data_IF_570923644904
#
_entry.id   IF_570923644904
#
_cell.length_a   1.000
_cell.length_b   1.000
_cell.length_c   1.000
_cell.angle_alpha   90.00
_cell.angle_beta   90.00
_cell.angle_gamma   90.00
#
_symmetry.space_group_name_H-M   'P 1'
#
loop_
_entity.id
_entity.type
_entity.pdbx_description
1 polymer ?
#
# COMPACT_ATOMS: atom_id res chain seq x y z
N UNK A 1 -16.36 7.34 -16.72
CA UNK A 1 -15.70 7.20 -14.67
C UNK A 1 -17.29 7.02 -14.03
N UNK A 2 -17.27 6.35 -12.64
CA UNK A 2 -18.42 6.59 -12.22
C UNK A 2 -18.90 8.10 -11.69
N UNK A 3 -18.12 8.95 -11.88
CA UNK A 3 -18.42 10.46 -11.84
C UNK A 3 -19.06 11.27 -13.15
N UNK A 4 -19.30 10.21 -14.19
CA UNK A 4 -20.17 11.03 -15.93
C UNK A 4 -21.37 10.35 -15.75
N UNK A 5 -21.54 8.94 -14.70
CA UNK A 5 -22.77 8.06 -14.71
C UNK A 5 -23.56 7.90 -13.51
N UNK A 6 -24.30 8.87 -13.20
CA UNK A 6 -25.19 8.14 -11.65
C UNK A 6 -25.89 6.99 -11.46
N UNK A 7 -25.94 5.79 -12.63
CA UNK A 7 -26.47 4.85 -12.51
C UNK A 7 -25.65 3.88 -12.52
N UNK A 8 -24.08 4.38 -12.53
CA UNK A 8 -22.73 2.95 -12.87
C UNK A 8 -23.13 2.45 -11.27
N UNK A 9 -23.44 1.43 -10.94
CA UNK A 9 -23.17 0.79 -9.61
C UNK A 9 -21.86 -0.01 -9.66
N UNK A 10 -21.46 -0.81 -8.43
CA UNK A 10 -20.42 -1.21 -8.07
C UNK A 10 -20.56 -2.51 -9.22
N UNK A 11 -19.12 -3.08 -9.67
CA UNK A 11 -19.26 -3.69 -11.03
C UNK A 11 -18.74 -5.45 -10.23
N UNK A 12 -18.28 -5.74 -9.03
CA UNK A 12 -17.97 -6.92 -8.42
C UNK A 12 -16.57 -6.95 -9.07
N UNK A 13 -16.14 -5.59 -8.94
CA UNK A 13 -14.40 -5.69 -8.87
C UNK A 13 -13.44 -7.00 -8.03
N UNK A 14 -12.60 -7.46 -8.23
CA UNK A 14 -11.79 -8.50 -7.44
C UNK A 14 -10.57 -7.55 -7.78
N UNK A 15 -10.34 -6.28 -8.63
CA UNK A 15 -9.24 -6.12 -9.08
C UNK A 15 -8.15 -5.53 -7.48
N UNK A 16 -7.19 -4.87 -7.82
CA UNK A 16 -5.84 -4.60 -6.91
C UNK A 16 -6.15 -3.42 -6.33
N UNK A 17 -6.67 -2.58 -7.34
CA UNK A 17 -6.68 -1.02 -7.65
C UNK A 17 -7.71 -0.64 -6.29
N UNK A 18 -8.62 -1.64 -5.32
CA UNK A 18 -8.65 -1.21 -4.15
C UNK A 18 -7.69 -1.02 -2.91
N UNK A 19 -6.52 -1.75 -3.27
CA UNK A 19 -5.27 -2.10 -2.74
C UNK A 19 -4.36 -1.35 -2.55
N UNK A 20 -4.44 -0.90 -3.89
CA UNK A 20 -3.04 0.13 -4.44
C UNK A 20 -3.56 1.67 -4.01
N UNK A 21 -4.59 1.96 -3.37
CA UNK A 21 -5.14 3.49 -2.68
C UNK A 21 -5.53 3.94 -1.65
N UNK A 22 -5.09 2.54 -0.78
CA UNK A 22 -5.76 2.78 0.45
C UNK A 22 -4.99 2.94 1.77
N UNK A 23 -3.48 3.00 1.12
CA UNK A 23 -2.51 3.29 2.11
C UNK A 23 -2.87 4.77 3.31
N UNK A 24 -3.81 5.37 2.81
CA UNK A 24 -4.02 7.19 3.50
C UNK A 24 -4.77 5.97 4.56
N UNK A 25 -6.07 5.25 4.45
CA UNK A 25 -6.65 4.90 5.68
C UNK A 25 -6.17 4.15 6.78
N UNK A 26 -4.46 3.27 6.45
CA UNK A 26 -3.93 3.16 7.69
C UNK A 26 -3.44 4.46 8.49
N UNK A 27 -3.09 5.37 8.00
CA UNK A 27 -2.72 6.20 8.63
C UNK A 27 -3.75 7.29 9.11
N UNK A 28 -4.85 7.02 8.73
CA UNK A 28 -5.98 8.14 8.97
C UNK A 28 -6.79 7.63 10.15
N UNK A 29 -6.97 6.69 10.89
CA UNK A 29 -7.85 6.07 11.78
C UNK A 29 -7.02 6.07 13.00
N UNK A 30 -7.25 5.67 14.20
CA UNK A 30 -6.64 5.49 15.24
C UNK A 30 -7.41 4.46 16.02
N UNK A 31 -8.07 3.33 15.55
CA UNK A 31 -8.34 1.84 16.03
C UNK A 31 -8.02 0.94 14.75
N UNK A 32 -8.22 -0.41 15.34
CA UNK A 32 -7.92 -1.10 13.81
C UNK A 32 -8.98 -1.40 13.36
N UNK A 33 -10.38 -1.25 14.69
CA UNK A 33 -11.51 -1.69 13.96
C UNK A 33 -11.79 -0.37 12.98
N UNK A 34 -11.93 0.55 12.80
CA UNK A 34 -11.92 1.77 12.25
C UNK A 34 -11.36 1.60 11.08
N UNK A 35 -10.19 1.21 10.92
CA UNK A 35 -8.89 1.44 9.89
C UNK A 35 -10.08 0.29 8.65
N UNK A 36 -10.35 -1.40 9.25
CA UNK A 36 -10.86 -2.19 8.46
C UNK A 36 -12.06 -1.75 8.26
N UNK A 37 -12.81 -0.60 8.69
CA UNK A 37 -14.46 -0.30 7.91
C UNK A 37 -14.75 0.52 7.14
N UNK A 38 -13.03 1.50 7.69
CA UNK A 38 -13.12 2.75 6.48
C UNK A 38 -12.11 1.81 5.01
N UNK A 39 -11.41 1.10 5.00
CA UNK A 39 -10.92 0.21 4.37
C UNK A 39 -12.03 -0.18 3.51
N UNK A 40 -13.13 -1.27 4.07
CA UNK A 40 -14.21 -1.50 3.50
C UNK A 40 -15.15 -0.14 2.20
N UNK A 41 -15.18 0.37 2.82
CA UNK A 41 -15.80 1.47 2.64
C UNK A 41 -16.24 2.58 1.29
N UNK A 42 -13.82 2.30 1.25
CA UNK A 42 -13.22 2.95 0.42
C UNK A 42 -13.03 2.27 -0.80
N UNK A 43 -13.30 0.54 -0.87
CA UNK A 43 -13.43 -0.30 -1.53
C UNK A 43 -14.45 -0.63 -2.51
N UNK A 44 -15.68 -0.32 -1.52
CA UNK A 44 -17.20 -0.42 -2.59
C UNK A 44 -17.73 0.10 -3.05
N UNK A 45 -17.32 1.19 -3.47
CA UNK A 45 -17.63 2.10 -4.87
C UNK A 45 -16.98 1.53 -6.23
N UNK A 46 -15.98 0.75 -6.01
CA UNK A 46 -15.60 0.36 -7.28
C UNK A 46 -15.23 -0.97 -7.51
N UNK A 47 -14.98 -1.56 -6.15
CA UNK A 47 -14.33 -2.99 -6.13
C UNK A 47 -14.61 -3.67 -4.65
N UNK A 48 -16.59 -4.00 -4.76
CA UNK A 48 -17.09 -4.48 -3.58
C UNK A 48 -17.31 -5.50 -3.74
N UNK A 49 -16.21 -6.69 -4.45
CA UNK A 49 -16.08 -7.81 -4.34
C UNK A 49 -15.45 -8.29 -3.12
N UNK A 50 -15.60 -9.35 -2.52
CA UNK A 50 -15.04 -9.81 -1.37
C UNK A 50 -13.68 -10.05 -1.54
N UNK A 51 -12.77 -10.23 -1.99
CA UNK A 51 -11.27 -10.17 -2.26
C UNK A 51 -10.72 -8.38 -2.74
N UNK A 52 -11.36 -7.93 -3.39
CA UNK A 52 -11.22 -6.19 -3.41
C UNK A 52 -11.08 -5.65 -2.49
N UNK A 53 -12.03 -6.05 -1.62
CA UNK A 53 -12.40 -5.23 0.21
C UNK A 53 -11.06 -6.04 0.74
N UNK A 54 -10.84 -7.68 0.78
CA UNK A 54 -9.88 -8.10 1.08
C UNK A 54 -8.45 -7.84 1.37
N UNK A 55 -8.00 -7.17 0.07
CA UNK A 55 -6.80 -6.74 -0.47
C UNK A 55 -6.36 -5.31 0.62
N UNK A 56 -7.85 -4.10 0.24
CA UNK A 56 -7.88 -3.51 0.60
C UNK A 56 -7.65 -2.97 2.30
N UNK A 57 -8.27 -4.16 2.86
CA UNK A 57 -8.08 -4.13 4.79
C UNK A 57 -6.94 -4.91 4.85
N UNK A 58 -6.55 -5.37 4.13
CA UNK A 58 -4.86 -6.44 4.28
C UNK A 58 -3.99 -4.90 4.66
N UNK A 59 -4.09 -4.38 3.52
CA UNK A 59 -2.98 -3.37 3.02
C UNK A 59 -3.40 -1.94 4.41
N UNK A 60 -4.42 -1.66 4.48
CA UNK A 60 -4.77 -0.55 5.76
C UNK A 60 -4.76 -1.08 6.77
N UNK A 61 -4.71 -2.30 7.38
CA UNK A 61 -4.50 -3.11 8.47
C UNK A 61 -3.10 -3.40 8.99
N UNK A 62 -2.33 -3.58 8.08
CA UNK A 62 -0.84 -4.03 7.81
C UNK A 62 0.21 -2.29 8.33
N UNK A 63 -0.57 -1.44 7.68
CA UNK A 63 0.01 0.00 7.71
C UNK A 63 -0.28 0.55 9.62
N UNK A 64 -1.68 0.57 10.03
CA UNK A 64 -2.10 0.81 11.13
C UNK A 64 -0.97 -0.27 12.05
N UNK A 65 -1.14 -1.60 11.97
CA UNK A 65 -0.62 -2.29 12.91
C UNK A 65 1.54 -1.85 13.38
N UNK A 66 1.59 -1.40 11.79
CA UNK A 66 3.38 -1.27 11.67
C UNK A 66 3.40 -0.04 12.59
N UNK A 67 2.84 0.93 11.96
CA UNK A 67 3.18 2.20 12.59
C UNK A 67 2.47 2.48 14.41
N UNK A 68 1.83 1.15 14.89
CA UNK A 68 1.60 1.26 16.21
C UNK A 68 2.06 0.59 16.94
N UNK A 69 3.33 -0.12 16.41
CA UNK A 69 4.67 -0.40 16.78
C UNK A 69 4.92 -2.22 16.70
N UNK A 70 3.29 -2.77 15.79
CA UNK A 70 3.87 -3.97 16.03
C UNK A 70 4.84 -4.58 14.80
N UNK A 71 5.76 -5.39 15.33
CA UNK A 71 6.75 -5.90 14.20
C UNK A 71 6.28 -6.81 12.87
N UNK A 72 7.24 -6.82 12.26
CA UNK A 72 6.76 -6.93 10.81
C UNK A 72 6.49 -9.11 11.05
N UNK A 73 6.68 -9.81 11.49
CA UNK A 73 6.37 -10.84 12.03
C UNK A 73 5.27 -10.57 12.55
N UNK A 74 4.65 -9.99 13.89
CA UNK A 74 3.35 -10.03 14.63
C UNK A 74 2.09 -9.45 13.54
N UNK A 75 2.75 -8.33 12.21
CA UNK A 75 1.51 -8.16 11.30
C UNK A 75 1.57 -9.27 10.15
N UNK A 76 2.89 -9.93 9.60
CA UNK A 76 2.44 -11.24 9.14
C UNK A 76 1.68 -12.30 9.32
N UNK A 77 1.56 -12.64 10.77
CA UNK A 77 0.64 -13.37 11.17
C UNK A 77 -0.72 -13.01 11.45
N UNK A 78 -1.08 -11.83 11.58
CA UNK A 78 -2.45 -10.95 11.41
C UNK A 78 -2.58 -11.00 10.36
N UNK A 79 -2.07 -10.75 9.69
CA UNK A 79 -2.29 -10.63 8.15
C UNK A 79 -2.68 -12.11 7.17
N UNK A 80 -2.00 -13.00 7.60
CA UNK A 80 -1.88 -14.63 7.41
C UNK A 80 -3.19 -15.26 7.57
N UNK A 81 -3.49 -15.01 8.85
CA UNK A 81 -4.43 -15.66 10.08
C UNK A 81 -5.88 -15.22 9.34
N UNK A 82 -5.99 -13.39 9.47
CA UNK A 82 -7.36 -13.00 9.39
C UNK A 82 -7.65 -12.80 7.71
N UNK A 83 -6.88 -12.44 7.03
CA UNK A 83 -7.37 -12.89 5.51
C UNK A 83 -6.69 -13.53 4.61
N UNK A 84 -6.10 -15.09 5.05
CA UNK A 84 -5.93 -16.32 4.77
C UNK A 84 -5.09 -16.27 3.88
N UNK A 85 -3.76 -15.04 3.40
CA UNK A 85 -2.81 -15.33 2.39
C UNK A 85 -1.87 -15.96 2.80
N UNK A 86 -1.17 -16.80 1.71
CA UNK A 86 0.04 -17.33 1.96
C UNK A 86 1.58 -16.13 1.92
N UNK A 87 1.84 -15.97 2.75
CA UNK A 87 2.84 -14.70 2.83
C UNK A 87 4.52 -15.47 3.19
N UNK A 88 4.37 -17.15 3.83
CA UNK A 88 5.48 -17.82 3.90
C UNK A 88 6.61 -17.98 2.63
N UNK A 89 5.99 -17.90 1.14
CA UNK A 89 6.32 -18.35 -0.01
C UNK A 89 7.84 -17.48 -0.28
N UNK A 90 8.91 -17.44 -0.46
CA UNK A 90 10.24 -17.32 -1.32
C UNK A 90 9.73 -16.35 -2.64
N UNK A 91 10.98 -14.98 -2.51
CA UNK A 91 10.55 -14.29 -3.95
C UNK A 91 11.09 -15.08 -5.47
N UNK A 92 12.04 -15.57 -4.75
CA UNK A 92 12.69 -16.85 -5.85
C UNK A 92 12.22 -17.81 -6.45
N UNK A 93 10.63 -17.99 -5.32
CA UNK A 93 10.42 -19.36 -6.19
C UNK A 93 8.63 -19.13 -7.12
N UNK A 94 8.90 -17.25 -6.62
CA UNK A 94 7.47 -16.59 -7.52
C UNK A 94 8.21 -16.21 -8.94
N UNK A 95 9.28 -15.24 -8.69
CA UNK A 95 9.78 -14.42 -9.69
C UNK A 95 9.79 -15.59 -10.97
N UNK A 96 9.94 -16.76 -11.29
CA UNK A 96 10.33 -17.44 -12.87
C UNK A 96 8.49 -17.84 -13.10
N UNK A 97 7.69 -17.43 -12.41
CA UNK A 97 6.34 -18.22 -12.75
C UNK A 97 5.20 -16.70 -12.64
N UNK A 98 5.52 -16.15 -12.00
CA UNK A 98 4.33 -14.50 -11.52
C UNK A 98 4.79 -14.18 -12.91
N UNK A 99 3.63 -13.52 -13.13
CA UNK A 99 3.21 -13.03 -14.85
C UNK A 99 1.79 -11.45 -14.37
N UNK A 100 1.86 -10.65 -15.83
CA UNK A 100 0.40 -9.83 -15.17
C UNK A 100 -0.67 -10.17 -14.63
N UNK A 101 -0.88 -9.99 -13.60
CA UNK A 101 -1.88 -10.06 -12.53
C UNK A 101 -2.82 -8.91 -11.96
N UNK A 102 -4.02 -8.63 -12.40
CA UNK A 102 -4.80 -7.35 -11.73
C UNK A 102 -5.73 -7.54 -10.58
N UNK A 103 -5.82 -8.95 -10.36
CA UNK A 103 -6.56 -9.40 -9.30
C UNK A 103 -5.80 -8.98 -7.77
N UNK A 104 -6.48 -8.82 -6.53
CA UNK A 104 -6.23 -8.43 -5.24
C UNK A 104 -5.23 -10.16 -5.18
N UNK A 105 -6.29 -10.86 -4.88
CA UNK A 105 -5.94 -12.56 -4.70
C UNK A 105 -4.13 -12.43 -5.14
N UNK A 106 -3.72 -12.00 -6.40
CA UNK A 106 -2.63 -12.53 -6.82
C UNK A 106 -1.52 -11.52 -6.92
N UNK A 107 -1.68 -10.23 -6.76
CA UNK A 107 -0.93 -9.21 -6.55
C UNK A 107 -0.72 -8.35 -4.74
N UNK A 108 -1.50 -9.09 -4.21
CA UNK A 108 -1.53 -8.35 -3.02
C UNK A 108 -0.60 -9.19 -2.25
N UNK A 109 -0.26 -10.25 -1.58
CA UNK A 109 0.59 -11.21 -1.49
C UNK A 109 2.00 -10.93 -1.67
N UNK A 110 1.92 -10.91 -2.98
CA UNK A 110 3.06 -10.53 -3.70
C UNK A 110 4.25 -9.34 -3.29
N UNK A 111 3.15 -8.06 -3.56
CA UNK A 111 3.66 -7.13 -2.35
C UNK A 111 3.86 -7.18 -0.97
N UNK A 112 2.92 -8.03 -0.50
CA UNK A 112 3.82 -8.06 0.93
C UNK A 112 4.93 -8.82 1.44
N UNK A 113 4.76 -9.67 0.40
CA UNK A 113 5.97 -11.01 0.67
C UNK A 113 7.66 -9.73 0.20
N UNK A 114 7.13 -8.83 -1.10
CA UNK A 114 8.21 -8.03 -0.93
C UNK A 114 8.60 -7.34 -0.11
N UNK A 115 7.90 -6.89 0.54
CA UNK A 115 7.86 -6.03 1.99
C UNK A 115 8.69 -7.03 3.50
N UNK A 116 8.05 -7.74 3.36
CA UNK A 116 8.91 -8.48 4.20
C UNK A 116 9.68 -9.02 3.93
N UNK A 117 10.12 -9.67 2.98
CA UNK A 117 11.77 -9.92 2.72
C UNK A 117 12.74 -8.35 2.71
N UNK A 118 12.49 -7.26 2.24
CA UNK A 118 12.97 -6.40 2.21
C UNK A 118 13.39 -5.84 3.70
N UNK A 119 14.94 -5.18 3.49
CA UNK A 119 15.72 -5.04 4.60
C UNK A 119 15.67 -3.65 4.75
N UNK A 120 15.43 -2.51 3.60
CA UNK A 120 15.41 -0.83 3.32
C UNK A 120 14.06 -0.62 2.41
N UNK A 121 13.91 0.46 2.82
CA UNK A 121 12.51 1.18 1.62
C UNK A 121 13.00 0.94 0.03
N UNK A 122 14.79 1.04 -0.49
CA UNK A 122 15.12 0.76 -2.00
C UNK A 122 15.20 -1.10 -2.03
N UNK A 123 15.15 -1.69 -1.29
CA UNK A 123 15.24 -3.34 -0.95
C UNK A 123 13.81 -3.66 -0.98
N UNK A 124 12.98 -3.47 -0.30
CA UNK A 124 11.66 -3.34 -0.54
C UNK A 124 11.38 -2.90 -2.32
N UNK A 125 11.46 -2.13 -2.57
CA UNK A 125 10.64 -1.63 -4.23
C UNK A 125 11.60 -2.55 -4.79
N UNK A 126 12.92 -2.71 -4.74
CA UNK A 126 13.42 -3.11 -5.71
C UNK A 126 12.75 -5.00 -5.50
N UNK A 127 12.77 -5.34 -4.64
CA UNK A 127 11.98 -6.75 -4.54
C UNK A 127 10.57 -7.08 -5.30
N UNK A 128 9.81 -5.73 -5.20
CA UNK A 128 8.62 -5.61 -5.90
C UNK A 128 8.85 -5.63 -7.16
N UNK A 129 9.59 -4.33 -8.18
CA UNK A 129 9.27 -4.47 -9.27
C UNK A 129 9.73 -5.78 -9.61
N UNK A 130 11.00 -6.83 -9.22
CA UNK A 130 12.16 -7.46 -9.77
C UNK A 130 10.88 -8.58 -9.96
N UNK A 131 9.63 -8.86 -9.72
CA UNK A 131 8.54 -9.85 -9.29
C UNK A 131 8.08 -9.62 -10.57
N UNK A 132 7.92 -8.44 -11.76
CA UNK A 132 7.50 -7.91 -12.66
C UNK A 132 6.04 -8.25 -13.15
N UNK A 133 5.15 -8.51 -13.41
CA UNK A 133 3.87 -8.40 -13.64
C UNK A 133 2.78 -7.02 -13.93
N UNK A 134 2.15 -5.98 -12.60
CA UNK A 134 1.76 -5.35 -12.50
C UNK A 134 2.40 -4.18 -11.35
N UNK A 135 3.57 -4.16 -11.39
CA UNK A 135 4.94 -3.62 -11.36
C UNK A 135 4.25 -2.63 -10.34
N UNK A 136 3.65 -1.73 -10.95
CA UNK A 136 3.24 -0.30 -10.59
C UNK A 136 2.52 -0.43 -9.05
N UNK A 137 1.73 -1.70 -9.53
CA UNK A 137 0.61 -1.84 -8.43
C UNK A 137 0.93 -2.71 -7.06
N UNK A 138 2.27 -3.24 -7.31
CA UNK A 138 3.12 -3.96 -6.76
C UNK A 138 3.87 -3.13 -5.83
N UNK A 139 4.80 -2.73 -6.15
CA UNK A 139 5.62 -1.28 -5.91
C UNK A 139 4.81 -0.27 -4.97
N UNK A 140 4.01 -0.13 -5.52
CA UNK A 140 3.06 1.03 -4.89
C UNK A 140 2.82 0.43 -3.23
N UNK A 141 2.24 -1.05 -3.61
CA UNK A 141 1.35 -1.29 -2.42
C UNK A 141 2.98 -1.54 -1.22
N UNK A 142 3.91 -2.30 -1.72
CA UNK A 142 4.99 -2.49 -1.26
C UNK A 142 5.46 -1.56 -0.55
N UNK A 143 5.54 -0.09 -1.04
CA UNK A 143 6.16 0.56 -0.61
C UNK A 143 5.27 1.19 0.39
N UNK A 144 4.31 1.44 0.27
CA UNK A 144 3.13 2.30 1.36
C UNK A 144 3.38 1.31 2.76
N UNK A 145 3.48 0.29 2.81
CA UNK A 145 3.86 -0.94 4.17
C UNK A 145 5.76 -0.41 3.93
N UNK A 146 6.36 -0.07 3.14
CA UNK A 146 7.68 0.20 4.13
C UNK A 146 7.77 1.56 4.57
N UNK A 147 7.43 2.13 3.86
CA UNK A 147 7.50 3.31 4.03
C UNK A 147 7.64 4.01 5.94
N UNK A 148 6.31 2.49 6.26
CA UNK A 148 6.29 2.86 8.03
C UNK A 148 6.82 2.71 8.74
N UNK A 149 8.21 1.89 8.22
CA UNK A 149 9.47 1.48 9.10
C UNK A 149 10.74 1.16 8.43
N UNK A 150 10.45 2.36 7.26
CA UNK A 150 12.20 2.83 6.68
C UNK A 150 11.94 4.05 6.41
N UNK A 151 13.11 4.32 6.81
CA UNK A 151 13.49 6.09 5.76
C UNK A 151 13.80 5.79 4.17
N UNK A 152 12.65 6.53 3.71
CA UNK A 152 13.18 7.12 2.00
C UNK A 152 14.20 7.85 1.91
N UNK A 153 15.17 6.78 0.84
CA UNK A 153 16.42 7.37 0.67
C UNK A 153 16.22 8.48 -0.01
N UNK A 154 16.99 9.99 0.12
CA UNK A 154 16.35 11.25 -0.37
C UNK A 154 16.46 11.21 -1.76
N UNK A 155 17.52 10.66 -2.45
CA UNK A 155 17.48 10.61 -3.87
C UNK A 155 15.91 9.68 -4.19
N UNK A 156 15.67 9.10 -3.95
CA UNK A 156 14.88 8.36 -4.44
C UNK A 156 13.75 9.33 -4.08
N UNK A 157 13.30 10.03 -3.07
CA UNK A 157 11.96 11.41 -2.78
C UNK A 157 12.48 11.72 -3.60
N UNK A 158 13.32 13.02 -4.05
CA UNK A 158 13.81 13.98 -5.09
C UNK A 158 13.46 13.37 -6.26
N UNK A 159 13.65 12.27 -6.58
CA UNK A 159 13.54 12.16 -8.10
C UNK A 159 11.95 11.67 -8.53
N UNK A 160 11.20 11.11 -7.76
CA UNK A 160 10.03 10.94 -7.75
C UNK A 160 9.16 12.29 -7.13
N UNK A 161 9.43 13.31 -6.77
CA UNK A 161 9.02 14.83 -6.47
C UNK A 161 9.01 15.02 -7.97
N UNK A 162 10.35 15.04 -8.78
CA UNK A 162 10.64 15.89 -9.97
C UNK A 162 10.21 15.30 -10.85
N UNK A 163 9.64 13.89 -11.15
CA UNK A 163 9.30 13.34 -12.07
C UNK A 163 7.96 13.34 -12.13
N UNK A 164 7.12 13.19 -10.91
CA UNK A 164 5.84 13.87 -10.50
C UNK A 164 5.11 16.04 -10.85
N UNK A 165 6.27 16.41 -10.63
CA UNK A 165 6.33 17.42 -10.80
C UNK A 165 6.32 18.35 -12.73
N UNK A 166 7.27 17.32 -13.25
CA UNK A 166 7.05 17.32 -14.73
C UNK A 166 5.87 16.71 -15.41
N UNK A 167 5.21 16.39 -14.63
CA UNK A 167 4.06 15.32 -15.59
C UNK A 167 2.55 15.60 -14.82
N UNK A 168 2.69 16.41 -13.85
CA UNK A 168 1.50 16.83 -12.75
C UNK A 168 1.58 18.40 -11.74
N UNK A 169 0.97 18.80 -12.19
CA UNK A 169 0.97 20.01 -11.15
C UNK A 169 0.47 19.59 -9.30
N UNK A 170 1.98 19.45 -9.12
CA UNK A 170 1.71 18.89 -7.12
C UNK A 170 1.50 20.50 -6.68
N UNK A 171 0.25 20.71 -5.98
CA UNK A 171 0.41 22.03 -4.65
C UNK A 171 0.71 21.64 -3.36
N UNK A 172 1.09 22.13 -2.67
CA UNK A 172 0.35 22.75 -1.36
C UNK A 172 -0.20 22.05 -0.73
N UNK A 173 -2.00 22.31 -1.04
CA UNK A 173 -2.88 21.57 -1.20
C UNK A 173 -2.45 20.08 -1.11
N UNK A 174 -1.76 19.59 -1.65
CA UNK A 174 -1.99 18.15 -2.56
C UNK A 174 -1.09 17.14 -1.03
N UNK A 175 -0.01 18.14 -0.55
CA UNK A 175 0.66 17.50 0.44
C UNK A 175 0.20 17.77 2.36
N UNK A 176 -0.74 18.75 1.92
CA UNK A 176 -1.79 18.82 3.57
C UNK A 176 -2.15 17.47 4.40
N UNK A 177 -2.82 16.29 3.85
CA UNK A 177 -2.55 15.12 4.04
C UNK A 177 -1.45 14.11 5.06
N UNK A 178 -0.18 14.81 3.88
CA UNK A 178 0.33 13.69 4.14
C UNK A 178 1.19 14.48 5.47
N UNK A 179 1.28 15.71 5.32
CA UNK A 179 1.77 16.87 6.60
C UNK A 179 1.40 16.77 7.97
N UNK A 180 -0.60 16.73 8.04
CA UNK A 180 -1.02 16.92 9.02
C UNK A 180 -1.43 15.54 9.49
N UNK A 181 -1.29 14.43 8.91
CA UNK A 181 -1.89 13.28 9.27
C UNK A 181 -0.85 12.29 9.17
N UNK A 182 0.03 12.15 8.17
CA UNK A 182 0.76 10.68 8.19
C UNK A 182 2.54 11.49 9.12
N UNK A 183 2.90 12.63 8.66
CA UNK A 183 3.82 12.67 9.66
C UNK A 183 4.15 12.70 10.88
N UNK A 184 2.99 13.20 12.06
CA UNK A 184 2.80 13.70 13.16
C UNK A 184 2.91 12.12 13.68
N UNK A 185 2.44 11.15 12.72
CA UNK A 185 1.76 9.49 13.20
C UNK A 185 3.83 8.63 12.61
N UNK A 186 4.49 8.92 11.95
CA UNK A 186 5.38 8.43 11.84
C UNK A 186 6.74 8.54 12.52
N UNK A 187 7.54 6.95 12.59
CA UNK A 187 8.30 7.21 13.42
C UNK A 187 9.39 8.39 13.36
N UNK A 188 9.22 8.77 14.87
CA UNK A 188 10.68 9.83 14.34
C UNK A 188 12.24 9.95 14.50
N UNK A 189 12.30 8.79 14.95
CA UNK A 189 13.88 8.34 14.46
C UNK A 189 14.54 8.33 12.49
N UNK A 190 13.22 8.82 11.85
CA UNK A 190 13.49 8.67 10.69
C UNK A 190 13.78 9.98 10.02
N UNK A 191 14.10 11.43 10.89
CA UNK A 191 13.97 12.82 10.95
C UNK A 191 12.93 13.30 10.30
N UNK A 192 13.51 14.71 9.87
CA UNK A 192 12.04 15.20 8.57
C UNK A 192 12.10 14.65 7.39
N UNK A 193 11.05 13.91 7.58
CA UNK A 193 10.61 13.58 6.15
C UNK A 193 9.70 14.06 5.45
N UNK A 194 9.32 15.50 5.87
CA UNK A 194 8.28 16.30 5.11
C UNK A 194 8.40 16.53 4.00
N UNK A 195 7.45 16.59 3.06
CA UNK A 195 7.78 17.61 1.31
C UNK A 195 7.73 18.72 2.14
N UNK A 196 8.34 19.40 1.10
CA UNK A 196 8.25 20.99 0.64
C UNK A 196 8.07 21.24 -0.67
N UNK A 197 7.08 21.79 -1.43
CA UNK A 197 7.21 22.00 -2.76
C UNK A 197 8.15 23.36 -3.18
#
# INVERSE_FOLDING_TARGET
MWLKNPVRCPYESYGNGSAMRVSSVGWLCDSLEDTLKVAKITALPTHNHPEGIKGAQAIAAGIFLLRTGHTKDEVKKYISYTFGYDLDRKLDDIRPTYTFHVSCQKSVPEAIIAFFKGTSYEDVIRNAVSLGGDSDTIACIAGALAEVIYPIPVEIRESAAENIRSFHLLHESDLVYYNKVVLPKKNKDFGEQGFRI
#
